data_IF_807280404875
#
_entry.id   IF_807280404875
#
_cell.length_a   1.000
_cell.length_b   1.000
_cell.length_c   1.000
_cell.angle_alpha   90.00
_cell.angle_beta   90.00
_cell.angle_gamma   90.00
#
_symmetry.space_group_name_H-M   'P 1'
#
loop_
_entity.id
_entity.type
_entity.pdbx_description
1 polymer ?
#
# COMPACT_ATOMS: atom_id res chain seq x y z
N UNK A 1 4.74 -14.34 -20.19
CA UNK A 1 5.02 -13.70 -18.78
C UNK A 1 5.08 -12.57 -19.21
N UNK A 2 4.24 -12.07 -17.91
CA UNK A 2 4.13 -10.13 -18.54
C UNK A 2 5.08 -9.85 -17.72
N UNK A 3 5.46 -8.24 -18.64
CA UNK A 3 6.73 -7.97 -18.12
C UNK A 3 6.39 -6.61 -17.70
N UNK A 4 7.07 -5.51 -17.58
CA UNK A 4 6.70 -4.17 -16.61
C UNK A 4 6.53 -3.22 -17.60
N UNK A 5 7.38 -3.71 -18.92
CA UNK A 5 6.68 -2.60 -20.31
C UNK A 5 5.20 -2.58 -20.51
N UNK A 6 4.73 -4.53 -20.64
CA UNK A 6 3.62 -4.78 -20.76
C UNK A 6 1.94 -3.69 -19.99
N UNK A 7 2.95 -3.05 -18.49
CA UNK A 7 1.71 -2.40 -18.07
C UNK A 7 1.57 -0.89 -18.52
N UNK A 8 2.39 -0.22 -19.11
CA UNK A 8 2.57 1.19 -19.56
C UNK A 8 1.60 0.81 -21.21
N UNK A 9 1.00 -0.24 -21.54
CA UNK A 9 0.81 -0.16 -23.38
C UNK A 9 -1.20 0.39 -22.67
N UNK A 10 -1.31 1.45 -23.35
CA UNK A 10 -2.39 1.83 -23.44
C UNK A 10 -3.26 1.26 -24.31
N UNK A 11 -3.77 0.17 -23.80
CA UNK A 11 -5.68 -0.58 -24.26
C UNK A 11 -5.49 0.01 -26.18
N UNK A 12 -5.36 -0.81 -27.46
CA UNK A 12 -5.95 -0.08 -28.73
C UNK A 12 -7.14 0.52 -28.43
N UNK A 13 -7.18 1.74 -28.58
CA UNK A 13 -8.27 2.39 -28.87
C UNK A 13 -9.14 1.86 -29.85
N UNK A 14 -10.26 1.12 -29.83
CA UNK A 14 -11.52 0.56 -30.53
C UNK A 14 -12.41 2.14 -30.03
N UNK A 15 -12.36 2.84 -31.82
CA UNK A 15 -12.96 3.76 -31.74
C UNK A 15 -14.85 3.20 -32.15
N UNK A 16 -15.30 3.55 -30.89
CA UNK A 16 -16.92 3.41 -30.80
C UNK A 16 -17.32 4.39 -31.22
N UNK A 17 -18.24 4.23 -32.11
CA UNK A 17 -18.95 5.49 -32.33
C UNK A 17 -19.93 5.94 -31.43
N UNK A 18 -19.40 7.47 -30.41
CA UNK A 18 -20.23 7.88 -29.52
C UNK A 18 -21.64 8.16 -30.17
N UNK A 19 -23.13 7.73 -29.67
CA UNK A 19 -24.08 7.58 -29.42
C UNK A 19 -24.77 8.99 -28.42
N UNK A 20 -24.66 10.06 -28.62
CA UNK A 20 -24.46 11.23 -27.75
C UNK A 20 -25.84 11.06 -26.57
N UNK A 21 -26.81 10.12 -27.18
CA UNK A 21 -27.85 9.68 -25.73
C UNK A 21 -27.32 8.37 -24.72
N UNK A 22 -26.09 8.20 -24.74
CA UNK A 22 -25.35 7.26 -23.88
C UNK A 22 -24.69 8.16 -23.41
N UNK A 23 -24.17 9.26 -23.59
CA UNK A 23 -23.02 10.25 -22.40
C UNK A 23 -24.15 11.05 -21.46
N UNK A 24 -25.30 10.81 -21.81
CA UNK A 24 -26.28 12.02 -20.82
C UNK A 24 -26.51 10.82 -19.49
N UNK A 25 -26.93 9.61 -19.92
CA UNK A 25 -27.21 8.43 -18.91
C UNK A 25 -26.37 8.38 -18.07
N UNK A 26 -25.55 8.54 -18.23
CA UNK A 26 -24.14 8.19 -17.44
C UNK A 26 -23.72 9.27 -16.48
N UNK A 27 -24.17 10.50 -16.86
CA UNK A 27 -23.97 11.86 -16.32
C UNK A 27 -25.29 11.49 -15.10
N UNK A 28 -25.95 11.05 -15.25
CA UNK A 28 -27.27 11.31 -14.45
C UNK A 28 -26.50 9.96 -12.77
N UNK A 29 -25.99 8.92 -13.33
CA UNK A 29 -25.64 8.00 -12.43
C UNK A 29 -24.06 8.42 -11.59
N UNK A 30 -25.32 9.24 -10.55
CA UNK A 30 -24.49 9.41 -9.51
C UNK A 30 -23.08 9.70 -9.10
N UNK A 31 -22.54 10.64 -8.86
CA UNK A 31 -21.73 11.64 -7.88
C UNK A 31 -22.09 10.74 -6.80
N UNK A 32 -21.58 9.28 -7.01
CA UNK A 32 -21.30 8.81 -5.02
C UNK A 32 -20.31 8.94 -5.25
N UNK A 33 -19.93 9.51 -4.09
CA UNK A 33 -18.42 10.17 -3.78
C UNK A 33 -18.15 8.62 -2.71
N UNK A 34 -16.87 7.89 -2.92
CA UNK A 34 -16.51 7.01 -2.13
C UNK A 34 -16.50 7.05 -0.97
N UNK A 35 -17.05 7.28 -0.02
CA UNK A 35 -16.93 6.31 1.78
C UNK A 35 -15.85 6.21 2.42
N UNK A 36 -14.74 6.42 2.38
CA UNK A 36 -13.81 6.12 2.90
C UNK A 36 -13.48 4.46 4.19
N UNK A 37 -14.62 5.34 4.93
CA UNK A 37 -14.57 4.11 5.96
C UNK A 37 -15.61 3.19 5.70
N UNK A 38 -16.83 3.50 4.92
CA UNK A 38 -17.27 2.36 4.29
C UNK A 38 -16.53 1.39 3.29
N UNK A 39 -15.94 2.08 2.49
CA UNK A 39 -15.22 1.07 1.85
C UNK A 39 -14.62 0.28 2.43
N UNK A 40 -13.51 0.96 3.57
CA UNK A 40 -12.41 -0.32 4.44
C UNK A 40 -12.84 -0.86 4.66
N UNK A 41 -14.06 -0.81 5.79
CA UNK A 41 -15.07 -2.02 6.70
C UNK A 41 -15.48 -3.09 5.45
N UNK A 42 -16.22 -2.93 4.31
CA UNK A 42 -16.48 -3.51 3.63
C UNK A 42 -14.97 -4.50 3.03
N UNK A 43 -13.98 -3.64 2.29
CA UNK A 43 -12.84 -4.91 1.84
C UNK A 43 -12.36 -5.75 2.93
N UNK A 44 -12.33 -4.28 4.53
CA UNK A 44 -12.30 -6.19 5.56
C UNK A 44 -12.98 -7.47 6.03
N UNK A 45 -14.07 -6.71 5.52
CA UNK A 45 -15.46 -8.15 5.74
C UNK A 45 -15.30 -9.12 4.87
N UNK A 46 -15.16 -8.58 3.45
CA UNK A 46 -14.45 -9.68 2.28
C UNK A 46 -13.40 -10.37 2.46
N UNK A 47 -12.65 -9.76 3.22
CA UNK A 47 -10.92 -10.37 3.64
C UNK A 47 -11.44 -11.47 4.20
N UNK A 48 -12.10 -11.16 5.23
CA UNK A 48 -12.34 -12.10 6.46
C UNK A 48 -13.30 -13.46 6.04
N UNK A 49 -13.95 -13.40 5.22
CA UNK A 49 -14.53 -13.96 4.46
C UNK A 49 -14.04 -14.75 3.36
N UNK A 50 -13.22 -14.34 2.56
CA UNK A 50 -11.90 -14.93 1.77
C UNK A 50 -11.42 -16.42 2.58
N UNK A 51 -10.44 -15.55 3.78
CA UNK A 51 -9.76 -16.76 4.56
C UNK A 51 -10.64 -17.33 5.33
N UNK A 52 -11.88 -17.19 5.58
CA UNK A 52 -12.41 -18.29 6.49
C UNK A 52 -12.50 -19.18 5.45
N UNK A 53 -13.16 -18.87 4.17
CA UNK A 53 -13.53 -20.04 3.33
C UNK A 53 -12.00 -20.95 2.65
N UNK A 54 -11.11 -19.81 2.62
CA UNK A 54 -9.54 -20.60 2.08
C UNK A 54 -9.11 -21.72 3.48
N UNK A 55 -9.61 -21.07 5.23
CA UNK A 55 -9.33 -22.28 5.85
C UNK A 55 -10.04 -23.00 6.19
N UNK A 56 -11.57 -23.20 5.43
CA UNK A 56 -12.42 -24.50 5.45
C UNK A 56 -12.08 -25.38 4.31
N UNK A 57 -11.06 -25.09 3.38
CA UNK A 57 -10.77 -25.57 2.16
C UNK A 57 -11.95 -25.47 0.85
N UNK A 58 -12.50 -24.43 0.90
CA UNK A 58 -13.62 -23.82 0.44
C UNK A 58 -12.83 -22.72 -0.94
N UNK A 59 -13.81 -23.15 -1.91
CA UNK A 59 -13.13 -21.47 -2.87
C UNK A 59 -14.12 -20.55 -2.74
N UNK A 60 -13.59 -19.13 -2.54
CA UNK A 60 -14.17 -18.13 -2.01
C UNK A 60 -14.30 -17.74 -3.52
N UNK A 61 -15.57 -16.78 -3.51
CA UNK A 61 -15.76 -16.41 -4.12
C UNK A 61 -15.55 -14.48 -4.32
N UNK A 62 -14.78 -14.44 -5.68
CA UNK A 62 -14.05 -13.05 -5.89
C UNK A 62 -15.48 -11.66 -6.46
N UNK A 63 -16.19 -12.44 -6.74
CA UNK A 63 -17.37 -11.07 -6.85
C UNK A 63 -17.34 -9.32 -6.62
N UNK A 64 -17.51 -10.15 -5.14
CA UNK A 64 -17.51 -8.52 -4.35
C UNK A 64 -16.56 -7.89 -4.16
N UNK A 65 -14.63 -8.69 -4.22
CA UNK A 65 -13.96 -8.25 -4.49
C UNK A 65 -13.61 -7.36 -5.43
N UNK A 66 -13.91 -7.97 -6.25
CA UNK A 66 -13.54 -7.06 -8.13
C UNK A 66 -14.76 -5.93 -8.26
N UNK A 67 -15.76 -5.59 -7.13
CA UNK A 67 -16.65 -4.74 -7.73
C UNK A 67 -15.72 -3.83 -6.19
N UNK A 68 -15.50 -4.19 -5.02
CA UNK A 68 -15.02 -3.22 -4.55
C UNK A 68 -13.62 -2.59 -4.99
N UNK A 69 -12.71 -3.23 -5.68
CA UNK A 69 -11.68 -2.77 -6.78
C UNK A 69 -11.84 -2.19 -7.88
N UNK A 70 -13.26 -2.13 -8.14
CA UNK A 70 -13.84 -1.49 -9.67
C UNK A 70 -13.84 0.23 -8.81
N UNK A 71 -14.66 0.17 -7.76
CA UNK A 71 -15.29 1.33 -6.90
C UNK A 71 -13.89 1.94 -6.13
N UNK A 72 -13.03 1.53 -6.10
CA UNK A 72 -11.98 2.32 -5.58
C UNK A 72 -10.82 3.13 -6.66
N UNK A 73 -10.73 2.24 -7.57
CA UNK A 73 -10.21 2.45 -9.25
C UNK A 73 -10.80 3.55 -10.27
N UNK A 74 -12.74 3.79 -9.82
CA UNK A 74 -13.39 4.40 -10.70
C UNK A 74 -12.95 5.95 -10.12
N UNK A 75 -12.68 6.16 -8.47
CA UNK A 75 -12.69 7.07 -7.93
C UNK A 75 -10.83 7.42 -8.12
N UNK A 76 -10.48 6.87 -8.18
CA UNK A 76 -8.58 7.00 -8.66
C UNK A 76 -9.14 7.68 -9.86
N UNK A 77 -9.65 7.02 -11.10
CA UNK A 77 -9.68 7.64 -12.41
C UNK A 77 -10.14 9.42 -12.57
N UNK A 78 -11.55 9.02 -11.70
CA UNK A 78 -11.81 10.54 -11.51
C UNK A 78 -11.54 11.63 -10.44
N UNK A 79 -10.52 11.42 -10.42
CA UNK A 79 -9.72 12.69 -9.55
C UNK A 79 -9.89 12.29 -8.07
N UNK A 80 -11.12 11.51 -7.89
CA UNK A 80 -11.83 11.53 -6.35
C UNK A 80 -11.52 10.77 -5.38
N UNK A 81 -10.19 10.04 -5.67
CA UNK A 81 -9.65 9.08 -4.47
C UNK A 81 -9.25 9.86 -3.10
N UNK A 82 -10.14 9.16 -2.11
CA UNK A 82 -10.17 10.41 -0.96
C UNK A 82 -8.38 10.13 -0.18
N UNK A 83 -7.95 11.10 0.10
CA UNK A 83 -6.95 11.15 0.65
C UNK A 83 -6.87 10.43 2.33
N UNK A 84 -8.07 10.01 2.58
CA UNK A 84 -8.38 10.01 4.15
C UNK A 84 -8.43 8.13 4.00
N UNK A 85 -8.71 7.26 2.67
CA UNK A 85 -8.34 5.93 2.63
C UNK A 85 -6.78 5.60 2.70
N UNK A 86 -5.83 6.80 2.60
CA UNK A 86 -4.12 6.77 2.80
C UNK A 86 -3.89 6.67 4.09
N UNK A 87 -4.75 7.72 4.82
CA UNK A 87 -4.29 7.99 6.21
C UNK A 87 -4.92 7.01 7.01
N UNK A 88 -6.35 6.36 6.58
CA UNK A 88 -6.15 4.94 7.31
C UNK A 88 -5.82 3.87 7.36
N UNK A 89 -5.04 3.84 5.65
CA UNK A 89 -4.03 2.32 5.65
C UNK A 89 -2.74 2.65 6.57
N UNK A 90 -2.47 4.08 6.68
CA UNK A 90 -0.99 4.77 7.29
C UNK A 90 -0.88 4.28 8.75
N UNK A 91 -2.22 5.27 9.51
CA UNK A 91 -2.02 5.05 10.64
C UNK A 91 -3.51 4.74 11.71
N UNK A 92 -3.81 3.57 10.78
CA UNK A 92 -5.36 3.36 11.20
C UNK A 92 -5.17 2.09 12.26
N UNK A 93 -5.72 1.77 13.28
CA UNK A 93 -5.47 0.64 14.15
C UNK A 93 -5.76 -0.54 14.07
N UNK A 94 -5.40 -1.59 13.79
CA UNK A 94 -5.90 -2.86 13.93
C UNK A 94 -7.12 -3.36 14.68
N UNK A 95 -8.39 -3.23 13.98
CA UNK A 95 -9.24 -3.70 15.29
C UNK A 95 -9.71 -5.15 15.11
N UNK A 96 -8.98 -5.70 13.93
CA UNK A 96 -9.33 -7.23 13.56
C UNK A 96 -8.01 -8.41 13.20
N UNK A 97 -8.18 -8.95 12.76
CA UNK A 97 -7.05 -9.76 11.86
C UNK A 97 -6.02 -8.97 11.36
N UNK A 98 -4.44 -9.51 11.83
CA UNK A 98 -3.24 -8.39 11.40
C UNK A 98 -2.92 -8.41 9.57
N UNK A 99 -3.90 -9.84 9.39
CA UNK A 99 -3.74 -10.56 8.05
C UNK A 99 -4.58 -9.57 7.30
N UNK A 100 -5.83 -9.29 8.04
CA UNK A 100 -7.13 -8.72 7.21
C UNK A 100 -6.40 -7.30 6.59
N UNK A 101 -6.20 -6.95 7.71
CA UNK A 101 -5.78 -4.89 7.86
C UNK A 101 -4.47 -5.17 6.88
N UNK A 102 -3.54 -5.84 6.62
CA UNK A 102 -2.47 -5.71 5.70
C UNK A 102 -2.80 -6.01 4.91
N UNK A 103 -3.46 -6.45 4.27
CA UNK A 103 -4.55 -6.78 2.70
C UNK A 103 -4.76 -5.92 2.26
N UNK A 104 -5.76 -5.34 3.01
CA UNK A 104 -6.92 -4.22 2.98
C UNK A 104 -5.71 -3.17 2.82
N UNK A 105 -4.91 -2.78 3.28
CA UNK A 105 -3.77 -1.84 3.90
C UNK A 105 -2.95 -1.44 2.31
N UNK A 106 -2.20 -2.73 2.20
CA UNK A 106 -1.21 -2.84 0.54
C UNK A 106 -2.52 -2.47 -0.72
N UNK A 107 -3.58 -3.22 -0.46
CA UNK A 107 -4.75 -2.91 -1.11
C UNK A 107 -4.68 -1.42 -1.50
N UNK A 108 -5.11 -0.12 -0.47
CA UNK A 108 -5.11 0.98 -0.85
C UNK A 108 -3.83 1.73 -1.04
N UNK A 109 -2.81 1.36 -0.94
CA UNK A 109 -1.61 1.44 -1.20
C UNK A 109 -1.04 1.27 -3.08
N UNK A 110 -1.37 -0.10 -3.01
CA UNK A 110 -1.11 -0.39 -4.65
C UNK A 110 -1.72 0.28 -5.51
N UNK A 111 -3.27 0.81 -4.73
CA UNK A 111 -3.98 1.90 -6.06
C UNK A 111 -3.11 3.51 -5.57
N UNK A 112 -3.05 4.07 -4.65
CA UNK A 112 -2.06 5.23 -4.69
C UNK A 112 -1.29 5.14 -5.60
N UNK A 113 -0.37 4.23 -5.28
CA UNK A 113 0.94 4.23 -6.17
C UNK A 113 0.46 3.63 -7.80
N UNK A 114 -0.10 3.01 -8.09
CA UNK A 114 -0.96 2.47 -10.00
C UNK A 114 -1.12 3.86 -9.98
N UNK A 115 -2.12 4.87 -9.58
CA UNK A 115 -2.31 5.92 -9.83
C UNK A 115 -1.06 6.89 -10.29
N UNK A 116 -0.28 7.14 -9.46
CA UNK A 116 1.72 8.12 -9.79
C UNK A 116 1.98 7.00 -10.80
N UNK A 117 1.92 5.35 -11.35
CA UNK A 117 2.91 5.11 -12.58
C UNK A 117 1.68 5.44 -13.33
N UNK A 118 1.00 5.99 -13.37
CA UNK A 118 -0.32 6.52 -14.40
C UNK A 118 -0.73 4.75 -15.13
N UNK A 119 -1.20 3.73 -14.36
CA UNK A 119 -1.37 2.83 -14.78
C UNK A 119 -3.13 2.98 -15.27
N UNK A 120 -2.75 2.37 -16.68
CA UNK A 120 -4.23 2.07 -17.17
C UNK A 120 -5.36 1.14 -16.22
N UNK A 121 -6.63 1.64 -16.45
CA UNK A 121 -7.99 1.20 -15.78
C UNK A 121 -7.67 -0.44 -15.59
N UNK A 122 -7.59 -0.98 -16.65
CA UNK A 122 -7.56 -2.56 -16.73
C UNK A 122 -6.21 -2.70 -15.50
N UNK A 123 -5.23 -2.35 -15.90
CA UNK A 123 -4.08 -2.80 -14.77
C UNK A 123 -4.01 -2.35 -13.76
N UNK A 124 -4.66 -0.90 -12.98
CA UNK A 124 -4.78 -0.78 -11.63
C UNK A 124 -5.86 -1.93 -10.82
N UNK A 125 -6.83 -2.12 -11.93
CA UNK A 125 -8.07 -2.80 -11.20
C UNK A 125 -7.27 -4.54 -11.04
N UNK A 126 -6.10 -5.40 -11.92
CA UNK A 126 -5.76 -6.25 -11.76
C UNK A 126 -4.51 -5.72 -10.37
N UNK A 127 -4.03 -5.36 -10.39
CA UNK A 127 -3.27 -4.66 -9.53
C UNK A 127 -3.98 -4.61 -7.96
N UNK A 128 -4.89 -3.64 -7.98
CA UNK A 128 -5.70 -3.99 -6.90
C UNK A 128 -6.14 -5.21 -6.36
N UNK A 129 -6.46 -6.31 -7.19
CA UNK A 129 -7.24 -7.62 -6.52
C UNK A 129 -5.93 -8.36 -6.37
N UNK A 130 -4.84 -8.37 -7.33
CA UNK A 130 -3.63 -8.86 -6.70
C UNK A 130 -2.70 -8.62 -5.26
N UNK A 131 -3.39 -7.37 -4.83
CA UNK A 131 -2.53 -6.89 -3.64
C UNK A 131 -3.70 -6.99 -2.34
N UNK A 132 -4.96 -7.18 -3.21
CA UNK A 132 -6.48 -7.84 -1.69
C UNK A 132 -5.34 -9.18 -1.81
N UNK A 133 -5.02 -9.79 -2.33
CA UNK A 133 -5.09 -11.48 -2.14
C UNK A 133 -3.62 -11.98 -2.22
N UNK A 134 -2.30 -11.40 -2.52
CA UNK A 134 -1.44 -11.70 -2.30
C UNK A 134 -0.56 -12.80 -1.32
N UNK A 135 -1.62 -12.40 0.17
CA UNK A 135 -1.35 -13.01 1.22
C UNK A 135 -2.16 -14.16 2.08
N UNK A 136 -3.04 -14.86 0.80
CA UNK A 136 -4.30 -15.38 1.28
C UNK A 136 -3.80 -16.78 1.85
N UNK A 137 -2.52 -17.12 1.20
CA UNK A 137 -2.02 -18.66 1.85
C UNK A 137 -1.63 -18.55 3.12
N UNK A 138 -0.82 -17.26 3.63
CA UNK A 138 -0.86 -17.35 5.28
C UNK A 138 -1.87 -18.04 6.33
N UNK A 139 -3.12 -18.29 5.65
CA UNK A 139 -4.06 -18.76 6.15
C UNK A 139 -3.75 -20.52 7.06
N UNK A 140 -2.83 -20.19 6.04
CA UNK A 140 -2.59 -22.07 6.34
C UNK A 140 -1.41 -21.79 7.09
N UNK A 141 -1.19 -21.38 7.63
CA UNK A 141 0.25 -21.07 8.29
C UNK A 141 -0.06 -21.44 9.99
N UNK A 142 0.89 -22.29 10.69
CA UNK A 142 0.30 -22.14 12.14
C UNK A 142 0.28 -21.02 12.71
N UNK A 143 -1.07 -20.88 13.56
CA UNK A 143 -0.83 -20.06 14.36
C UNK A 143 0.04 -19.12 15.28
N UNK A 144 0.39 -20.11 15.91
CA UNK A 144 1.88 -20.14 17.53
C UNK A 144 3.21 -19.83 16.13
N UNK A 145 3.04 -20.03 15.22
CA UNK A 145 4.41 -19.30 14.17
C UNK A 145 3.69 -18.10 13.89
N UNK A 146 2.59 -17.77 13.32
CA UNK A 146 2.04 -16.29 12.70
C UNK A 146 1.89 -15.19 13.79
N UNK A 147 1.83 -15.65 15.10
CA UNK A 147 1.56 -14.88 15.96
C UNK A 147 2.55 -14.70 17.23
N UNK A 148 3.65 -15.99 16.70
CA UNK A 148 4.50 -15.76 17.68
C UNK A 148 5.40 -14.14 18.08
N UNK A 149 5.53 -14.05 19.63
CA UNK A 149 6.51 -12.54 19.74
C UNK A 149 7.72 -12.44 19.31
N UNK A 150 8.18 -13.47 19.64
CA UNK A 150 9.79 -14.54 19.42
C UNK A 150 10.29 -14.73 18.11
N UNK A 151 11.58 -14.23 17.93
CA UNK A 151 12.26 -14.40 16.85
C UNK A 151 12.12 -15.82 15.96
N UNK A 152 11.82 -16.08 15.09
CA UNK A 152 11.20 -17.75 14.19
C UNK A 152 12.73 -18.13 14.22
N UNK A 153 12.60 -19.58 14.84
CA UNK A 153 13.34 -20.19 14.02
C UNK A 153 13.43 -20.76 12.95
N UNK A 154 15.18 -21.59 12.41
CA UNK A 154 14.74 -22.02 10.99
C UNK A 154 13.80 -22.61 10.55
N UNK A 155 13.29 -23.63 11.27
CA UNK A 155 12.34 -24.98 11.38
C UNK A 155 10.64 -24.10 11.43
N UNK A 156 10.80 -23.05 12.02
CA UNK A 156 9.23 -22.42 11.86
C UNK A 156 9.69 -21.66 10.56
N UNK A 157 11.09 -20.49 10.06
CA UNK A 157 10.64 -20.16 8.99
C UNK A 157 10.59 -20.61 8.02
N UNK A 158 10.90 -21.77 7.35
CA UNK A 158 11.11 -23.15 6.67
C UNK A 158 9.79 -22.97 6.30
N UNK A 159 8.57 -23.19 7.48
CA UNK A 159 7.48 -23.30 7.39
C UNK A 159 5.95 -21.94 6.76
N UNK A 160 6.97 -20.97 7.96
CA UNK A 160 6.42 -19.91 7.03
C UNK A 160 6.86 -19.58 5.59
N UNK A 161 7.59 -19.73 4.86
CA UNK A 161 8.15 -19.38 3.48
C UNK A 161 7.42 -19.88 2.53
N UNK A 162 6.75 -21.03 3.06
CA UNK A 162 5.90 -21.96 2.29
C UNK A 162 4.45 -21.39 1.83
N UNK A 163 4.13 -20.63 2.25
CA UNK A 163 2.65 -19.47 1.80
C UNK A 163 2.86 -19.07 0.61
N UNK A 164 3.83 -18.71 -0.10
CA UNK A 164 3.21 -18.14 -1.30
C UNK A 164 3.07 -19.16 -2.36
N UNK A 165 3.29 -20.69 -2.18
CA UNK A 165 3.24 -21.66 -3.12
C UNK A 165 1.43 -22.13 -2.43
N UNK A 166 1.15 -22.19 -1.34
CA UNK A 166 -0.01 -21.69 -0.82
C UNK A 166 -0.63 -20.88 -1.31
N UNK A 167 -0.32 -19.96 -1.80
CA UNK A 167 -1.29 -18.65 -2.25
C UNK A 167 -1.45 -19.33 -3.46
N UNK A 168 -0.54 -19.35 -4.45
CA UNK A 168 -0.50 -19.65 -5.45
C UNK A 168 -1.40 -21.02 -5.96
N UNK A 169 -1.43 -21.66 -5.49
CA UNK A 169 -2.47 -23.03 -5.29
C UNK A 169 -4.24 -22.08 -5.11
N UNK A 170 -4.29 -21.55 -4.06
CA UNK A 170 -5.29 -21.29 -3.92
C UNK A 170 -6.00 -20.39 -5.11
N UNK A 171 -5.26 -19.60 -5.38
CA UNK A 171 -5.47 -18.58 -6.46
C UNK A 171 -5.45 -19.20 -8.13
N UNK A 172 -4.93 -20.25 -8.64
CA UNK A 172 -5.02 -21.05 -9.39
C UNK A 172 -5.68 -21.76 -9.52
N UNK A 173 -6.66 -22.33 -8.49
CA UNK A 173 -7.80 -23.09 -8.16
C UNK A 173 -8.82 -22.11 -8.80
N UNK A 174 -9.38 -21.10 -8.92
CA UNK A 174 -10.32 -20.08 -9.00
C UNK A 174 -10.58 -19.94 -10.47
N UNK A 175 -9.35 -20.30 -11.31
CA UNK A 175 -9.85 -20.63 -13.16
C UNK A 175 -8.91 -19.16 -13.69
N UNK A 176 -8.91 -19.67 -14.99
CA UNK A 176 -7.82 -19.23 -15.67
C UNK A 176 -7.86 -17.78 -15.79
N UNK A 177 -9.01 -16.59 -15.60
CA UNK A 177 -8.99 -15.43 -15.05
C UNK A 177 -8.15 -15.07 -14.23
N UNK A 178 -8.08 -15.80 -12.95
CA UNK A 178 -7.31 -15.47 -11.93
C UNK A 178 -6.06 -15.84 -12.10
N UNK A 179 -5.54 -16.21 -13.06
CA UNK A 179 -3.78 -16.82 -13.28
C UNK A 179 -2.95 -15.73 -12.62
N UNK A 180 -3.06 -14.84 -13.07
CA UNK A 180 -2.21 -13.07 -12.77
C UNK A 180 -2.13 -13.28 -10.98
N UNK A 181 -3.11 -13.64 -10.08
CA UNK A 181 -2.93 -13.07 -9.46
C UNK A 181 -2.15 -14.37 -8.34
N UNK A 182 -2.20 -16.16 -8.92
CA UNK A 182 -1.49 -16.71 -8.58
C UNK A 182 0.01 -16.74 -8.45
N UNK A 183 0.56 -16.31 -9.92
CA UNK A 183 1.45 -15.92 -10.15
C UNK A 183 2.24 -14.63 -9.47
N UNK A 184 1.40 -13.61 -9.59
CA UNK A 184 1.90 -12.56 -8.61
C UNK A 184 1.94 -13.02 -6.68
N UNK A 185 1.33 -13.39 -6.23
CA UNK A 185 0.89 -14.22 -5.08
C UNK A 185 2.42 -15.37 -4.56
N UNK A 186 3.11 -16.07 -5.68
CA UNK A 186 3.93 -16.38 -6.03
C UNK A 186 5.27 -15.48 -5.68
N UNK A 187 5.48 -14.46 -6.38
CA UNK A 187 6.60 -13.61 -6.63
C UNK A 187 6.43 -12.38 -6.02
N UNK A 188 5.31 -12.10 -4.84
CA UNK A 188 6.01 -10.88 -3.91
C UNK A 188 7.25 -11.03 -2.86
N UNK A 189 7.39 -11.91 -2.61
CA UNK A 189 8.49 -12.41 -1.71
C UNK A 189 10.23 -12.19 -2.33
N UNK A 190 9.89 -12.22 -3.83
CA UNK A 190 11.25 -11.97 -4.57
C UNK A 190 11.57 -10.50 -4.40
N UNK A 191 12.86 -10.67 -5.46
CA UNK A 191 14.04 -9.59 -4.95
C UNK A 191 14.82 -9.18 -6.26
N UNK A 192 13.81 -8.12 -7.01
CA UNK A 192 15.75 -7.62 -8.60
C UNK A 192 16.78 -8.38 -7.94
N UNK A 193 17.46 -8.48 -7.12
CA UNK A 193 18.83 -8.99 -6.99
C UNK A 193 18.73 -10.55 -6.87
N UNK A 194 17.99 -11.00 -6.42
CA UNK A 194 17.83 -12.72 -6.76
C UNK A 194 17.87 -13.20 -4.79
N UNK A 195 18.10 -12.13 -3.96
CA UNK A 195 17.93 -12.71 -2.51
C UNK A 195 16.34 -12.92 -1.95
N UNK A 196 15.50 -13.07 -2.34
CA UNK A 196 14.35 -13.25 -2.38
C UNK A 196 13.74 -14.84 -2.52
N UNK A 197 12.55 -15.06 -1.76
CA UNK A 197 12.10 -16.71 -1.90
C UNK A 197 10.50 -16.53 -2.77
N UNK A 198 10.19 -17.87 -3.20
CA UNK A 198 11.05 -19.23 -2.54
C UNK A 198 11.18 -19.65 -4.32
N UNK A 199 11.70 -18.52 -5.39
CA UNK A 199 12.61 -19.12 -6.66
C UNK A 199 13.37 -18.48 -6.54
N UNK A 200 13.78 -17.61 -6.08
CA UNK A 200 15.57 -16.76 -6.23
C UNK A 200 15.16 -15.87 -7.67
N UNK A 201 14.10 -15.25 -7.95
CA UNK A 201 14.11 -14.76 -9.49
C UNK A 201 14.60 -13.65 -9.17
N UNK A 202 15.15 -13.48 -10.27
CA UNK A 202 16.04 -12.26 -10.61
C UNK A 202 15.73 -10.90 -11.64
N UNK A 203 15.30 -9.34 -11.28
CA UNK A 203 14.98 -8.44 -12.44
C UNK A 203 13.91 -8.87 -13.18
N UNK A 204 13.31 -8.68 -14.03
CA UNK A 204 12.05 -9.04 -14.77
C UNK A 204 11.76 -10.22 -14.97
N UNK A 205 12.31 -11.62 -14.83
CA UNK A 205 11.56 -12.88 -14.03
C UNK A 205 10.64 -12.50 -13.15
N UNK A 206 10.53 -11.43 -12.56
CA UNK A 206 9.80 -11.12 -11.29
C UNK A 206 8.66 -10.90 -12.05
N UNK A 207 7.37 -11.23 -11.77
CA UNK A 207 5.91 -10.66 -12.27
C UNK A 207 5.85 -9.19 -11.33
N UNK A 208 5.12 -8.51 -12.58
CA UNK A 208 5.28 -6.92 -12.56
C UNK A 208 4.43 -6.48 -11.37
N UNK A 209 3.51 -6.99 -11.34
CA UNK A 209 2.45 -6.93 -10.19
C UNK A 209 2.99 -7.24 -8.35
N UNK A 210 4.05 -8.13 -8.70
CA UNK A 210 4.20 -8.55 -7.59
C UNK A 210 5.73 -7.46 -6.96
N UNK A 211 6.73 -6.93 -8.12
CA UNK A 211 7.09 -6.13 -7.91
C UNK A 211 6.69 -4.83 -7.30
N UNK A 212 5.54 -4.27 -7.36
CA UNK A 212 5.14 -3.16 -7.13
C UNK A 212 4.96 -3.87 -5.55
N UNK A 213 3.59 -4.49 -5.12
CA UNK A 213 3.09 -5.22 -4.17
C UNK A 213 4.62 -5.27 -3.00
N UNK A 214 5.45 -5.37 -3.59
CA UNK A 214 6.61 -6.22 -2.58
C UNK A 214 7.61 -5.05 -1.68
N UNK A 215 7.04 -3.83 -2.38
CA UNK A 215 8.08 -2.37 -1.77
C UNK A 215 6.94 -2.41 -0.87
N UNK A 216 5.20 -1.98 -1.12
CA UNK A 216 4.38 -1.78 -0.49
C UNK A 216 3.86 -2.78 0.86
N UNK A 217 4.05 -3.77 0.69
CA UNK A 217 4.31 -4.86 1.36
C UNK A 217 5.35 -4.76 2.89
N UNK A 218 6.74 -4.27 2.43
CA UNK A 218 7.71 -3.88 3.22
C UNK A 218 7.14 -2.79 3.78
N UNK A 219 6.86 -1.72 3.19
CA UNK A 219 6.44 -0.08 4.13
C UNK A 219 5.35 -0.84 4.89
N UNK A 220 4.35 -1.45 4.54
CA UNK A 220 3.60 -1.42 5.76
C UNK A 220 3.49 -2.42 7.13
N UNK A 221 4.45 -3.62 6.80
CA UNK A 221 4.92 -4.40 7.44
C UNK A 221 6.08 -3.41 8.49
N UNK A 222 6.31 -2.36 8.18
CA UNK A 222 7.65 -1.48 9.14
C UNK A 222 6.95 -0.60 9.98
N UNK A 223 5.63 -0.24 9.24
CA UNK A 223 4.89 0.53 9.91
C UNK A 223 3.69 0.29 10.72
N UNK A 224 3.57 -0.97 11.20
CA UNK A 224 2.26 -1.44 11.75
C UNK A 224 3.07 -2.21 12.38
N UNK A 225 2.45 -2.42 14.26
CA UNK A 225 2.58 -3.41 14.55
C UNK A 225 2.58 -4.55 14.23
N UNK A 226 3.78 -5.54 14.53
CA UNK A 226 3.35 -6.81 14.47
C UNK A 226 4.07 -8.13 15.71
N UNK A 227 3.54 -8.89 16.33
CA UNK A 227 3.81 -9.64 17.30
C UNK A 227 5.17 -9.67 17.21
N UNK A 228 6.15 -9.77 16.47
CA UNK A 228 7.74 -9.86 16.38
C UNK A 228 8.04 -8.28 16.82
N UNK A 229 7.73 -7.25 16.57
CA UNK A 229 8.64 -6.12 16.41
C UNK A 229 7.09 -4.74 16.57
N UNK A 230 8.32 -3.66 17.00
CA UNK A 230 7.20 -2.75 16.91
C UNK A 230 7.34 -1.69 15.73
N UNK A 231 6.50 -1.28 15.61
CA UNK A 231 6.04 -0.30 14.59
C UNK A 231 7.35 0.20 14.44
N UNK A 232 7.55 0.78 13.47
CA UNK A 232 8.85 2.14 12.99
C UNK A 232 7.58 3.41 12.68
N UNK A 233 8.43 4.43 12.72
CA UNK A 233 7.33 5.95 12.36
C UNK A 233 7.89 5.36 10.90
N UNK A 234 6.92 6.54 9.69
CA UNK A 234 6.75 6.37 8.21
C UNK A 234 8.23 6.92 8.06
N UNK A 235 8.45 7.87 8.49
CA UNK A 235 10.26 8.54 7.98
C UNK A 235 11.28 7.49 7.62
N UNK A 236 11.25 6.65 9.02
CA UNK A 236 12.02 5.67 9.58
C UNK A 236 11.87 4.23 8.42
N UNK A 237 11.02 3.90 8.02
CA UNK A 237 10.90 2.44 6.89
C UNK A 237 10.59 3.26 6.01
N UNK A 238 10.26 4.86 5.56
CA UNK A 238 10.87 5.62 3.72
C UNK A 238 12.62 5.33 3.92
N UNK A 239 13.28 5.75 5.46
CA UNK A 239 14.82 6.03 5.40
C UNK A 239 15.64 4.50 5.18
N UNK A 240 14.91 3.46 5.51
CA UNK A 240 15.07 1.86 5.65
C UNK A 240 15.18 1.46 4.54
N UNK A 241 13.82 1.41 3.48
CA UNK A 241 13.50 1.20 2.29
C UNK A 241 14.73 1.63 1.63
N UNK A 242 14.94 2.84 1.38
CA UNK A 242 16.12 3.32 0.40
C UNK A 242 17.15 3.39 0.85
N UNK A 243 17.95 3.20 1.89
CA UNK A 243 19.32 3.05 2.33
C UNK A 243 19.77 1.93 2.34
N UNK A 244 19.13 0.25 2.65
CA UNK A 244 19.58 -0.79 2.97
C UNK A 244 19.06 -1.66 2.22
N UNK A 245 17.31 -1.41 1.30
CA UNK A 245 16.84 -2.29 0.54
C UNK A 245 16.84 -1.85 -0.93
N UNK A 246 17.40 -0.75 -1.49
CA UNK A 246 17.22 -0.20 -2.53
C UNK A 246 17.34 -1.07 -3.56
N UNK A 247 18.45 -2.17 -3.71
CA UNK A 247 19.07 -3.38 -4.66
C UNK A 247 18.08 -4.14 -4.77
N UNK A 248 16.68 -4.64 -3.88
CA UNK A 248 15.96 -5.15 -3.94
C UNK A 248 14.61 -4.85 -4.52
N UNK A 249 15.03 -3.67 -5.14
CA UNK A 249 13.84 -2.80 -5.81
C UNK A 249 14.32 -2.16 -7.29
N UNK A 250 13.47 -2.06 -7.69
CA UNK A 250 13.49 -1.29 -9.15
C UNK A 250 13.47 0.19 -8.81
N UNK A 251 14.57 0.88 -9.46
CA UNK A 251 14.56 2.22 -9.31
C UNK A 251 13.11 2.89 -9.84
N UNK A 252 12.99 2.67 -10.49
CA UNK A 252 11.23 3.60 -10.91
C UNK A 252 10.22 3.14 -10.25
N UNK A 253 10.18 2.33 -9.18
CA UNK A 253 9.25 2.02 -8.29
C UNK A 253 9.53 2.64 -7.02
N UNK A 254 11.33 2.32 -6.68
CA UNK A 254 11.27 3.62 -5.24
C UNK A 254 11.15 4.48 -5.44
N UNK A 255 11.18 5.11 -7.19
CA UNK A 255 10.87 6.91 -7.38
C UNK A 255 9.48 6.82 -6.99
N UNK A 256 8.50 6.03 -8.01
CA UNK A 256 6.94 6.07 -7.81
C UNK A 256 6.57 6.07 -5.98
N UNK A 257 7.27 4.92 -5.20
CA UNK A 257 6.93 4.97 -4.12
C UNK A 257 7.25 6.34 -3.11
N UNK A 258 8.27 7.13 -3.46
CA UNK A 258 8.59 8.32 -3.06
C UNK A 258 7.57 9.30 -3.36
N UNK A 259 7.33 9.48 -4.81
CA UNK A 259 6.06 10.37 -5.06
C UNK A 259 5.07 9.92 -4.64
N UNK A 260 4.55 9.23 -4.27
CA UNK A 260 3.28 8.27 -3.59
C UNK A 260 2.88 8.70 -2.03
N UNK A 261 3.80 8.41 -1.60
CA UNK A 261 3.96 8.68 0.24
C UNK A 261 4.95 9.99 0.81
N UNK A 262 5.63 10.20 -0.02
CA UNK A 262 6.33 11.45 0.38
C UNK A 262 7.55 10.61 1.39
N UNK A 263 8.92 11.57 1.54
CA UNK A 263 9.58 11.44 2.70
C UNK A 263 9.26 11.75 4.38
N UNK A 264 8.51 12.54 4.25
CA UNK A 264 7.60 13.32 4.63
C UNK A 264 5.96 12.79 4.68
N UNK A 265 5.31 12.05 5.42
CA UNK A 265 3.79 11.71 4.99
C UNK A 265 3.54 12.48 5.99
N UNK A 266 2.01 12.72 5.21
CA UNK A 266 0.80 13.35 5.72
C UNK A 266 0.69 12.62 7.36
N UNK A 267 0.54 13.75 8.22
CA UNK A 267 0.24 13.78 9.64
C UNK A 267 1.84 13.13 10.27
N UNK A 268 2.79 12.82 9.70
CA UNK A 268 3.78 12.82 9.88
C UNK A 268 4.25 13.68 10.83
N UNK A 269 4.89 13.63 12.36
CA UNK A 269 5.89 14.82 13.22
C UNK A 269 6.82 14.69 12.81
N UNK A 270 7.87 16.01 12.88
CA UNK A 270 8.50 16.25 12.34
C UNK A 270 9.08 17.94 13.48
N UNK A 271 10.15 17.78 13.63
CA UNK A 271 11.61 18.82 14.17
C UNK A 271 11.76 19.84 13.19
N UNK A 272 12.15 20.81 13.28
CA UNK A 272 12.47 21.64 12.55
C UNK A 272 13.79 21.96 13.08
N UNK A 273 14.93 22.67 12.31
CA UNK A 273 15.85 23.46 12.70
C UNK A 273 15.48 24.51 13.88
N UNK A 274 14.41 25.23 14.14
CA UNK A 274 14.26 26.05 15.12
C UNK A 274 13.84 25.23 16.39
N UNK A 275 13.76 23.71 16.43
CA UNK A 275 13.51 23.75 17.54
C UNK A 275 11.86 23.05 17.85
N UNK A 276 11.15 24.26 16.68
CA UNK A 276 9.77 24.07 16.67
C UNK A 276 8.84 22.75 16.19
N UNK A 277 8.11 21.63 16.95
CA UNK A 277 7.88 20.76 16.08
C UNK A 277 6.31 21.00 15.41
N UNK A 278 5.95 20.56 14.56
CA UNK A 278 4.78 20.68 13.50
C UNK A 278 4.58 19.19 13.23
N UNK A 279 2.84 19.16 12.40
CA UNK A 279 2.71 17.69 11.66
C UNK A 279 2.53 18.48 10.49
N UNK A 280 3.06 17.39 9.30
CA UNK A 280 2.96 17.55 8.01
C UNK A 280 1.62 17.75 7.44
N UNK A 281 0.65 18.85 7.19
CA UNK A 281 -0.62 18.72 6.33
C UNK A 281 -0.54 18.95 5.10
N UNK A 282 -0.07 18.73 3.52
CA UNK A 282 0.50 18.33 2.70
C UNK A 282 2.14 18.34 2.27
N UNK A 283 2.03 17.33 0.98
CA UNK A 283 2.90 16.98 0.55
C UNK A 283 3.18 17.59 -1.23
N UNK A 284 4.69 18.06 -1.49
CA UNK A 284 5.00 18.19 -2.64
C UNK A 284 5.84 17.56 -3.39
N UNK A 285 5.29 16.98 -4.52
CA UNK A 285 5.99 16.01 -5.32
C UNK A 285 7.33 16.51 -5.75
N UNK A 286 7.65 17.93 -6.43
CA UNK A 286 8.64 18.34 -6.93
C UNK A 286 9.63 18.93 -5.56
N UNK A 287 9.16 18.83 -4.40
CA UNK A 287 10.13 19.47 -3.31
C UNK A 287 9.54 18.44 -2.25
N UNK A 288 9.85 16.95 -2.24
CA UNK A 288 9.48 16.02 -1.03
C UNK A 288 10.04 16.31 0.40
N UNK A 289 10.98 17.52 0.44
CA UNK A 289 11.85 17.15 2.02
C UNK A 289 11.32 18.56 2.01
N UNK A 290 10.47 19.46 1.88
CA UNK A 290 9.68 20.97 2.12
C UNK A 290 8.19 20.73 2.12
N UNK A 291 7.80 19.73 2.99
CA UNK A 291 5.72 19.77 2.95
C UNK A 291 5.61 20.66 3.90
N UNK A 292 4.10 21.27 3.48
CA UNK A 292 3.37 22.35 4.49
C UNK A 292 3.21 21.80 5.67
N UNK A 293 3.82 22.09 6.50
CA UNK A 293 3.53 21.69 7.94
C UNK A 293 2.16 22.52 8.90
N UNK A 294 1.60 22.07 9.90
CA UNK A 294 1.09 22.74 11.30
C UNK A 294 1.41 22.81 12.66
N UNK A 295 2.39 23.62 12.81
CA UNK A 295 2.78 23.86 14.41
C UNK A 295 1.65 23.59 15.26
N UNK A 296 2.57 22.89 16.50
CA UNK A 296 1.56 22.35 17.73
C UNK A 296 2.96 22.76 18.44
N UNK A 297 4.11 22.93 18.58
CA UNK A 297 5.00 23.67 19.58
C UNK A 297 5.55 24.06 19.06
N UNK A 298 5.77 25.58 19.78
CA UNK A 298 6.76 26.30 19.38
C UNK A 298 8.94 25.82 19.77
N UNK A 299 9.32 26.77 18.43
CA UNK A 299 10.55 26.73 19.27
C UNK A 299 11.47 27.11 20.70
N UNK A 300 10.55 27.23 21.69
CA UNK A 300 10.63 27.54 22.79
C UNK A 300 9.57 26.31 24.21
N UNK A 301 9.53 25.04 23.41
CA UNK A 301 8.51 24.18 23.72
C UNK A 301 7.15 24.59 24.11
N UNK A 302 6.86 25.35 23.75
CA UNK A 302 5.44 25.52 24.54
C UNK A 302 4.24 25.10 23.23
N UNK A 303 3.30 24.49 23.67
CA UNK A 303 1.92 23.59 23.03
C UNK A 303 1.46 25.48 22.27
N UNK A 304 1.16 25.28 20.86
CA UNK A 304 0.58 26.10 20.30
C UNK A 304 -1.14 26.30 20.18
N UNK A 305 -1.77 27.12 20.84
CA UNK A 305 -2.89 27.50 21.17
C UNK A 305 -3.45 27.81 20.05
N UNK A 306 -3.21 28.78 19.16
CA UNK A 306 -3.72 28.52 17.45
C UNK A 306 -2.96 27.91 16.55
N UNK A 307 -3.13 27.12 15.64
CA UNK A 307 -2.26 26.63 14.75
C UNK A 307 -1.59 27.14 13.61
N UNK A 308 -0.60 27.24 13.58
CA UNK A 308 0.06 28.00 12.38
C UNK A 308 0.83 27.13 11.61
N UNK A 309 0.24 27.57 9.91
CA UNK A 309 0.95 26.70 8.89
C UNK A 309 1.86 27.52 8.32
N UNK A 310 2.82 26.64 8.42
CA UNK A 310 3.81 27.08 7.19
C UNK A 310 4.39 26.26 6.24
N UNK A 311 4.63 26.83 4.70
CA UNK A 311 4.76 26.04 3.96
C UNK A 311 6.55 26.21 3.55
N UNK A 312 7.30 25.25 3.90
CA UNK A 312 8.52 25.35 3.59
C UNK A 312 8.98 25.44 2.24
N UNK A 313 8.02 25.31 1.22
CA UNK A 313 8.76 25.43 -0.15
C UNK A 313 9.28 27.47 -0.03
N UNK A 314 8.15 27.90 0.93
CA UNK A 314 8.45 29.66 1.08
C UNK A 314 9.25 29.90 1.88
N UNK A 315 10.41 28.81 2.50
CA UNK A 315 10.69 29.19 4.19
C UNK A 315 12.42 28.52 3.64
N UNK A 316 13.04 29.25 2.86
CA UNK A 316 14.66 28.69 2.99
C UNK A 316 15.37 28.49 3.92
N UNK A 317 15.09 29.24 4.91
CA UNK A 317 15.82 28.68 6.27
C UNK A 317 15.56 27.51 7.16
N UNK A 318 14.05 27.22 7.35
CA UNK A 318 13.43 26.20 7.42
C UNK A 318 13.83 24.85 6.95
N UNK A 319 14.08 23.93 7.77
CA UNK A 319 14.21 22.69 6.95
C UNK A 319 13.86 21.60 8.34
N UNK A 320 13.40 20.45 8.05
CA UNK A 320 12.94 19.79 8.61
C UNK A 320 14.26 18.76 9.13
N UNK A 321 15.05 18.85 10.53
CA UNK A 321 15.88 18.40 11.15
C UNK A 321 15.92 16.84 11.57
N UNK A 322 14.82 16.61 11.99
CA UNK A 322 14.48 15.02 12.34
C UNK A 322 12.67 14.69 12.75
N UNK A 323 12.35 13.66 12.34
CA UNK A 323 11.08 12.95 12.47
C UNK A 323 11.02 12.57 13.87
N UNK A 324 9.75 13.18 14.00
CA UNK A 324 9.44 12.45 15.45
C UNK A 324 8.16 11.25 16.08
N UNK A 325 8.52 10.33 16.66
CA UNK A 325 7.04 9.46 17.10
C UNK A 325 5.84 10.42 18.07
N UNK A 326 5.08 9.50 18.42
CA UNK A 326 4.18 10.18 19.18
C UNK A 326 4.31 10.27 20.29
N UNK A 327 5.00 9.61 21.10
CA UNK A 327 6.09 8.95 22.11
C UNK A 327 6.88 10.21 22.09
N UNK A 328 7.94 10.98 21.35
CA UNK A 328 8.55 12.15 21.69
C UNK A 328 7.79 13.16 21.77
N UNK A 329 6.62 12.86 21.80
CA UNK A 329 5.87 14.48 22.29
C UNK A 329 5.28 14.56 23.48
N UNK A 330 5.40 13.96 24.25
CA UNK A 330 5.36 13.48 25.66
C UNK A 330 6.59 13.33 26.56
N UNK A 331 7.50 13.34 25.90
CA UNK A 331 8.56 13.33 26.49
C UNK A 331 9.62 14.54 26.56
#
# INVERSE_FOLDING_TARGET
MLRFSDLDKKGAKKQVDTDDSFVEDLSQKSSIKLDPKDWYRRACRFMMNVLEKVRNREKPNLTEGEALIEEIVQASLRGNLPQELLIMAQYGNATRSFLVNKAVNVTIFAIFMGKTLELPKERLAELGLAALLHDVGKVRVPEEILLKEAALKDDELAVLRKYPHDSFEILQGLGDKYHYLAECALHVNERMDGSGFPQGLEGDAINPYARIIAVLELYEAMTHNRPQRHKLSHFEAVKEIIKTKKSAFQRELLKAFLNTFGIFPLHCLVKLNSGAIGRVIQTHEEQPLRPKIEIIVDAQNKRVKIPRTIDLREQQVLYIADALTEENLNA
#
